data_IF_714025018095
#
_entry.id   IF_714025018095
#
_cell.length_a   1.000
_cell.length_b   1.000
_cell.length_c   1.000
_cell.angle_alpha   90.00
_cell.angle_beta   90.00
_cell.angle_gamma   90.00
#
_symmetry.space_group_name_H-M   'P 1'
#
loop_
_entity.id
_entity.type
_entity.pdbx_description
1 polymer ?
#
# COMPACT_ATOMS: atom_id res chain seq x y z
N UNK A 1 -4.25 18.45 5.05
CA UNK A 1 -5.87 18.02 6.09
C UNK A 1 -5.86 16.99 6.45
N UNK A 2 -6.19 16.56 6.75
CA UNK A 2 -6.70 14.88 7.26
C UNK A 2 -7.25 13.95 6.39
N UNK A 3 -7.16 12.72 5.96
CA UNK A 3 -7.97 11.91 5.36
C UNK A 3 -9.64 11.56 6.08
N UNK A 4 -9.87 12.09 7.03
CA UNK A 4 -10.68 11.58 7.83
C UNK A 4 -11.76 13.07 7.77
N UNK A 5 -11.03 13.96 7.71
CA UNK A 5 -12.08 15.77 7.14
C UNK A 5 -12.37 15.32 5.69
N UNK A 6 -12.10 14.42 4.67
CA UNK A 6 -12.02 14.10 3.36
C UNK A 6 -13.10 13.07 3.30
N UNK A 7 -13.70 11.91 4.84
CA UNK A 7 -14.52 11.10 4.53
C UNK A 7 -14.02 9.75 3.91
N UNK A 8 -12.65 9.69 4.04
CA UNK A 8 -11.75 8.38 3.72
C UNK A 8 -10.78 8.02 5.34
N UNK A 9 -10.95 7.01 4.88
CA UNK A 9 -10.52 5.86 6.46
C UNK A 9 -9.49 4.85 5.83
N UNK A 10 -8.78 4.64 6.16
CA UNK A 10 -7.48 3.92 6.25
C UNK A 10 -7.87 2.62 6.90
N UNK A 11 -7.98 1.30 6.69
CA UNK A 11 -8.26 0.04 7.44
C UNK A 11 -7.14 -1.01 6.77
N UNK A 12 -6.34 -1.38 8.30
CA UNK A 12 -5.75 -2.25 7.86
C UNK A 12 -6.27 -3.63 7.89
N UNK A 13 -6.38 -4.30 6.80
CA UNK A 13 -6.85 -5.75 7.09
C UNK A 13 -6.10 -6.80 8.10
N UNK A 14 -5.20 -6.77 8.42
CA UNK A 14 -4.40 -7.53 9.40
C UNK A 14 -4.04 -8.96 8.58
N UNK A 15 -3.87 -8.89 7.06
CA UNK A 15 -3.63 -10.03 6.39
C UNK A 15 -4.32 -10.27 4.77
N UNK A 16 -3.70 -10.70 4.08
CA UNK A 16 -4.59 -10.63 2.71
C UNK A 16 -6.06 -11.60 2.81
N UNK A 17 -6.16 -12.73 3.47
CA UNK A 17 -7.55 -13.38 3.73
C UNK A 17 -8.22 -12.76 4.04
N UNK A 18 -8.72 -11.64 5.22
CA UNK A 18 -9.35 -10.85 5.51
C UNK A 18 -9.60 -9.76 4.73
N UNK A 19 -8.67 -9.37 3.80
CA UNK A 19 -8.83 -8.21 2.41
C UNK A 19 -10.71 -8.49 2.39
N UNK A 20 -10.58 -9.87 1.71
CA UNK A 20 -11.42 -10.06 0.81
C UNK A 20 -12.92 -10.43 1.56
N UNK A 21 -12.88 -10.69 2.56
CA UNK A 21 -14.02 -10.56 3.60
C UNK A 21 -14.47 -9.18 4.14
N UNK A 22 -13.60 -8.08 4.24
CA UNK A 22 -14.28 -6.85 4.59
C UNK A 22 -14.21 -6.22 3.24
N UNK A 23 -13.57 -6.60 1.98
CA UNK A 23 -14.36 -5.94 -0.13
C UNK A 23 -15.84 -6.28 0.27
N UNK A 24 -16.61 -7.87 0.43
CA UNK A 24 -17.75 -7.96 0.64
C UNK A 24 -18.40 -7.53 1.53
N UNK A 25 -18.01 -7.57 3.07
CA UNK A 25 -18.73 -6.33 4.24
C UNK A 25 -18.95 -5.32 3.60
N UNK A 26 -18.08 -4.51 3.46
CA UNK A 26 -18.13 -2.89 2.95
C UNK A 26 -18.77 -2.72 1.67
N UNK A 27 -18.59 -3.81 0.34
CA UNK A 27 -19.53 -3.39 -0.83
C UNK A 27 -21.20 -3.55 -0.41
N UNK A 28 -21.40 -4.69 0.70
CA UNK A 28 -23.00 -4.98 0.99
C UNK A 28 -23.65 -3.66 1.82
N UNK A 29 -22.34 -2.91 2.73
CA UNK A 29 -22.71 -1.75 3.30
C UNK A 29 -22.68 -0.40 2.62
N UNK A 30 -22.87 -0.61 0.71
CA UNK A 30 -22.38 0.34 0.12
C UNK A 30 -21.42 1.79 0.30
N UNK A 31 -20.32 1.04 0.85
CA UNK A 31 -19.06 1.96 1.61
C UNK A 31 -18.43 1.66 0.49
N UNK A 32 -18.21 3.21 -0.22
CA UNK A 32 -16.73 2.91 -1.19
C UNK A 32 -15.51 2.58 -0.72
N UNK A 33 -15.16 1.59 -1.04
CA UNK A 33 -14.09 0.59 -0.96
C UNK A 33 -13.01 0.54 -2.27
N UNK A 34 -11.53 0.73 -1.99
CA UNK A 34 -10.38 0.54 -2.59
C UNK A 34 -9.36 -0.55 -1.89
N UNK A 35 -9.08 -1.24 -2.51
CA UNK A 35 -8.21 -2.37 -2.04
C UNK A 35 -7.02 -2.45 -2.41
N UNK A 36 -5.98 -2.22 -1.58
CA UNK A 36 -4.67 -1.84 -1.75
C UNK A 36 -3.57 -3.30 -1.28
N UNK A 37 -3.28 -4.21 -1.84
CA UNK A 37 -2.35 -5.32 -1.30
C UNK A 37 -1.16 -5.63 -1.97
N UNK A 38 -0.24 -6.60 -1.62
CA UNK A 38 1.22 -6.74 -1.70
C UNK A 38 1.05 -7.89 -2.47
N UNK A 39 1.45 -8.42 -3.78
CA UNK A 39 1.89 -9.52 -4.92
C UNK A 39 2.48 -10.86 -3.90
N UNK A 40 3.75 -10.23 -3.02
CA UNK A 40 4.41 -11.11 -2.57
C UNK A 40 5.37 -11.99 -3.58
N UNK A 41 5.45 -11.30 -4.68
CA UNK A 41 6.22 -11.82 -5.59
C UNK A 41 7.91 -12.60 -5.82
N UNK A 42 8.25 -12.09 -4.19
CA UNK A 42 9.82 -12.99 -4.15
C UNK A 42 9.48 -13.85 -3.15
N UNK A 43 7.91 -14.19 -2.63
CA UNK A 43 7.89 -15.08 -1.53
C UNK A 43 8.02 -16.71 -1.88
N UNK A 44 8.98 -17.40 -1.81
CA UNK A 44 8.33 -18.96 -2.03
C UNK A 44 7.85 -19.91 -0.87
N UNK A 45 7.70 -19.18 0.36
CA UNK A 45 6.66 -20.08 0.93
C UNK A 45 5.12 -19.94 0.94
N UNK A 46 4.85 -21.02 1.37
CA UNK A 46 3.26 -21.13 1.14
C UNK A 46 2.43 -20.84 -0.57
N UNK A 47 3.21 -21.11 -1.49
CA UNK A 47 2.74 -20.66 -3.09
C UNK A 47 1.58 -20.73 -3.05
N UNK A 48 0.85 -21.72 -2.87
CA UNK A 48 -0.25 -22.27 -3.48
C UNK A 48 -1.57 -21.38 -2.68
N UNK A 49 -1.41 -20.91 -1.28
CA UNK A 49 -2.14 -19.82 -0.76
C UNK A 49 -2.20 -18.40 -0.90
N UNK A 50 -0.82 -18.23 -1.09
CA UNK A 50 -0.42 -16.92 -1.60
C UNK A 50 -1.31 -16.74 -3.12
N UNK A 51 -1.17 -17.28 -3.93
CA UNK A 51 -1.44 -17.36 -5.83
C UNK A 51 -3.07 -16.88 -5.38
N UNK A 52 -3.44 -18.10 -4.72
CA UNK A 52 -5.32 -18.60 -4.58
C UNK A 52 -5.52 -16.81 -3.91
N UNK A 53 -5.10 -16.36 -3.25
CA UNK A 53 -5.50 -15.09 -2.63
C UNK A 53 -5.55 -14.04 -3.33
N UNK A 54 -4.40 -14.14 -4.39
CA UNK A 54 -4.11 -12.83 -5.65
C UNK A 54 -5.24 -13.15 -6.33
N UNK A 55 -5.09 -14.22 -7.10
CA UNK A 55 -6.49 -14.61 -8.06
C UNK A 55 -7.85 -14.41 -7.29
N UNK A 56 -7.75 -14.25 -6.20
CA UNK A 56 -9.52 -13.84 -5.54
C UNK A 56 -9.45 -12.54 -5.54
N UNK A 57 -8.72 -11.37 -4.75
CA UNK A 57 -8.52 -10.09 -4.57
C UNK A 57 -8.55 -9.80 -6.17
N UNK A 58 -7.81 -10.05 -6.96
CA UNK A 58 -8.03 -9.90 -8.83
C UNK A 58 -9.32 -9.59 -9.15
N UNK A 59 -9.98 -10.75 -9.41
CA UNK A 59 -11.41 -11.10 -9.47
C UNK A 59 -12.48 -10.60 -8.65
N UNK A 60 -12.28 -10.54 -7.64
CA UNK A 60 -13.34 -9.26 -6.89
C UNK A 60 -12.82 -7.59 -6.85
N UNK A 61 -11.61 -7.38 -7.62
CA UNK A 61 -11.61 -5.89 -7.95
C UNK A 61 -11.84 -5.92 -10.15
N UNK A 62 -12.52 -7.25 -10.25
CA UNK A 62 -12.68 -7.18 -12.02
C UNK A 62 -11.44 -7.48 -12.41
N UNK A 63 -10.46 -7.51 -12.14
CA UNK A 63 -9.09 -7.86 -12.99
C UNK A 63 -8.67 -9.36 -13.33
N UNK A 64 -8.48 -9.63 -14.44
CA UNK A 64 -8.09 -11.15 -14.66
C UNK A 64 -7.42 -12.16 -13.96
N UNK A 65 -7.53 -12.64 -12.94
CA UNK A 65 -6.84 -13.53 -11.74
C UNK A 65 -5.28 -13.32 -12.36
N UNK A 66 -4.59 -13.73 -11.06
CA UNK A 66 -2.95 -13.79 -11.48
C UNK A 66 -2.52 -14.05 -10.41
N UNK A 67 -1.33 -15.52 -10.81
CA UNK A 67 -0.63 -16.07 -9.45
C UNK A 67 0.32 -14.63 -8.52
N UNK A 68 0.90 -14.33 -10.14
CA UNK A 68 1.79 -13.10 -9.23
C UNK A 68 1.72 -12.23 -10.55
N UNK A 69 0.92 -10.92 -9.94
CA UNK A 69 0.47 -9.71 -10.74
C UNK A 69 1.87 -9.54 -10.28
N UNK A 70 1.83 -8.41 -11.42
CA UNK A 70 2.77 -7.01 -11.70
C UNK A 70 2.19 -6.08 -11.17
N UNK A 71 3.00 -4.88 -10.20
CA UNK A 71 2.37 -3.69 -9.50
C UNK A 71 1.53 -2.85 -10.94
N UNK A 72 0.53 -2.98 -10.22
CA UNK A 72 -0.81 -2.16 -11.21
C UNK A 72 -1.93 -1.33 -10.29
N UNK A 73 -2.53 -0.15 -10.99
CA UNK A 73 -2.69 0.57 -10.16
C UNK A 73 -4.50 0.47 -10.75
N UNK A 74 -5.28 -0.12 -10.50
CA UNK A 74 -6.45 0.11 -11.28
C UNK A 74 -7.91 0.53 -10.81
N UNK A 75 -9.43 0.84 -11.25
CA UNK A 75 -10.20 1.65 -10.49
C UNK A 75 -10.37 1.13 -9.65
N UNK A 76 -10.70 0.11 -8.68
CA UNK A 76 -10.85 -0.26 -7.82
C UNK A 76 -10.12 -0.82 -6.63
N UNK A 77 -9.22 -0.93 -6.66
CA UNK A 77 -7.97 -1.52 -6.31
C UNK A 77 -6.52 -1.36 -6.75
N UNK A 78 -5.64 -2.06 -6.12
CA UNK A 78 -4.15 -1.83 -6.58
C UNK A 78 -3.27 -2.88 -5.87
N UNK A 79 -2.21 -3.27 -6.52
CA UNK A 79 -1.38 -4.20 -6.13
C UNK A 79 -0.28 -4.24 -6.67
N UNK A 80 0.91 -4.34 -6.24
CA UNK A 80 2.37 -4.51 -5.89
C UNK A 80 2.98 -5.57 -6.03
N UNK A 81 3.76 -5.74 -7.27
CA UNK A 81 4.66 -7.35 -7.59
C UNK A 81 5.01 -7.75 -5.83
N UNK A 82 6.13 -6.65 -5.03
CA UNK A 82 6.57 -7.10 -3.92
C UNK A 82 6.17 -6.47 -2.53
N UNK A 83 6.39 -5.05 -2.73
CA UNK A 83 6.18 -4.51 -1.23
C UNK A 83 5.74 -2.32 -2.33
N UNK A 84 5.06 -2.20 -1.68
CA UNK A 84 4.38 -0.95 -2.18
C UNK A 84 5.91 0.38 -1.71
N UNK A 85 6.59 0.16 0.10
CA UNK A 85 7.79 0.18 -0.21
C UNK A 85 8.59 0.43 -1.01
N UNK A 86 9.00 -0.95 -1.60
CA UNK A 86 10.03 -1.05 -2.47
C UNK A 86 10.13 -0.31 -3.75
N UNK A 87 8.93 0.01 -4.19
CA UNK A 87 8.59 1.13 -5.28
C UNK A 87 8.79 2.15 -4.94
N UNK A 88 8.57 2.72 -3.98
CA UNK A 88 8.65 4.11 -3.30
C UNK A 88 10.45 4.27 -3.16
N UNK A 89 10.98 3.37 -2.48
CA UNK A 89 12.44 3.48 -2.54
C UNK A 89 13.28 3.65 -4.00
N UNK A 90 12.68 2.77 -4.87
CA UNK A 90 13.25 2.61 -6.11
C UNK A 90 13.13 3.80 -7.06
N UNK A 91 12.02 5.00 -6.61
CA UNK A 91 11.47 6.27 -7.61
C UNK A 91 11.64 7.04 -6.46
N UNK A 92 13.00 7.31 -5.42
CA UNK A 92 13.31 8.06 -4.41
C UNK A 92 14.65 8.17 -4.55
N UNK A 93 15.30 6.90 -5.12
CA UNK A 93 16.62 6.43 -4.75
C UNK A 93 16.59 5.95 -2.79
N UNK A 94 17.70 4.83 -3.18
CA UNK A 94 18.07 4.11 -1.93
C UNK A 94 18.89 5.14 -1.08
N UNK A 95 19.75 5.71 -1.44
CA UNK A 95 20.28 6.71 -0.87
C UNK A 95 19.16 7.30 0.31
N UNK A 96 18.69 8.11 -0.58
CA UNK A 96 17.32 9.30 -0.01
C UNK A 96 16.66 8.37 1.11
N UNK A 97 16.08 7.43 0.56
CA UNK A 97 15.20 6.78 1.37
C UNK A 97 15.61 6.42 2.83
N UNK A 98 17.31 5.63 3.11
CA UNK A 98 18.21 5.09 3.62
C UNK A 98 18.01 6.16 4.69
N UNK A 99 18.52 7.33 4.52
CA UNK A 99 19.00 8.08 5.04
C UNK A 99 17.81 9.21 5.74
N UNK A 100 16.65 8.69 5.23
CA UNK A 100 15.45 9.64 5.56
C UNK A 100 14.89 8.40 7.18
N UNK A 101 15.09 7.24 6.52
CA UNK A 101 14.47 6.40 7.50
C UNK A 101 15.54 6.08 8.68
N UNK A 102 16.74 6.16 8.56
CA UNK A 102 17.79 6.30 9.71
C UNK A 102 17.46 7.48 10.90
N UNK A 103 17.64 9.07 9.95
CA UNK A 103 17.07 10.14 10.61
C UNK A 103 15.40 9.80 11.43
N UNK A 104 14.70 9.04 10.78
CA UNK A 104 13.01 8.75 11.35
C UNK A 104 13.41 8.24 12.61
N UNK A 105 14.04 6.75 11.86
CA UNK A 105 14.30 6.12 13.27
C UNK A 105 15.18 6.52 14.58
N UNK A 106 16.13 7.78 14.73
CA UNK A 106 16.78 8.41 15.48
C UNK A 106 16.09 9.34 15.92
N UNK A 107 14.97 10.30 15.52
CA UNK A 107 13.86 10.82 16.17
C UNK A 107 12.75 9.93 16.89
N UNK A 108 12.58 9.02 16.84
CA UNK A 108 11.96 8.03 17.55
C UNK A 108 12.63 7.33 18.83
N UNK A 109 14.06 7.41 18.48
CA UNK A 109 14.95 6.77 19.50
C UNK A 109 15.15 4.82 19.26
N UNK A 110 14.64 4.91 18.25
CA UNK A 110 15.02 3.30 17.79
C UNK A 110 15.67 3.27 16.99
N UNK A 111 16.52 1.61 17.23
CA UNK A 111 17.17 1.40 16.20
C UNK A 111 16.76 0.72 14.55
N UNK A 112 17.52 0.88 13.75
CA UNK A 112 16.90 0.81 12.55
C UNK A 112 16.21 -0.69 12.33
N UNK A 113 16.19 -1.69 12.61
CA UNK A 113 15.88 -3.56 12.48
C UNK A 113 14.54 -2.79 13.59
N UNK A 114 14.29 -2.19 14.53
CA UNK A 114 12.75 -1.75 15.74
C UNK A 114 12.29 -1.19 14.63
N UNK A 115 12.43 0.01 13.78
CA UNK A 115 11.53 1.06 13.10
C UNK A 115 10.30 0.12 11.99
N UNK A 116 11.23 -1.17 10.94
CA UNK A 116 10.99 -1.37 10.39
C UNK A 116 9.22 -1.66 9.84
N UNK A 117 8.47 -1.80 10.53
CA UNK A 117 7.06 -2.03 10.58
C UNK A 117 6.26 -0.95 11.85
N UNK A 118 6.95 -0.04 12.00
CA UNK A 118 6.17 0.64 13.23
C UNK A 118 5.75 2.28 11.79
N UNK A 119 4.41 2.43 12.25
CA UNK A 119 3.60 3.15 11.34
C UNK A 119 4.56 4.52 11.39
N UNK A 120 4.48 4.97 12.14
CA UNK A 120 5.16 6.41 12.91
C UNK A 120 6.75 6.41 12.11
N UNK A 121 7.01 5.72 11.63
CA UNK A 121 8.70 5.47 11.73
C UNK A 121 8.33 5.35 10.05
N UNK A 122 7.55 4.88 9.00
CA UNK A 122 7.22 4.99 8.25
C UNK A 122 6.69 6.54 7.32
N UNK A 123 6.07 6.95 8.36
CA UNK A 123 5.43 8.12 7.86
C UNK A 123 6.58 9.02 8.09
N UNK A 124 6.95 9.37 9.46
CA UNK A 124 7.67 9.78 9.33
C UNK A 124 9.06 9.72 8.11
N UNK A 125 9.55 8.90 7.66
CA UNK A 125 10.41 8.55 6.44
C UNK A 125 9.78 9.38 5.45
N UNK A 126 9.09 9.20 4.91
CA UNK A 126 8.37 9.76 4.08
C UNK A 126 7.92 11.15 4.20
N UNK A 127 7.77 11.01 5.28
CA UNK A 127 7.86 12.88 5.22
C UNK A 127 9.26 13.89 4.88
N UNK A 128 10.06 13.41 5.16
CA UNK A 128 11.43 13.29 5.13
C UNK A 128 11.91 13.90 4.07
N UNK A 129 11.24 12.36 3.02
CA UNK A 129 11.75 12.20 1.30
C UNK A 129 10.69 13.33 1.03
N UNK A 130 9.37 13.73 1.20
CA UNK A 130 8.92 14.73 0.86
C UNK A 130 9.54 16.53 1.30
N UNK A 131 10.34 16.69 2.26
CA UNK A 131 10.83 17.86 2.54
C UNK A 131 12.22 17.61 1.50
N UNK A 132 13.11 16.57 1.38
CA UNK A 132 13.51 16.90 0.34
C UNK A 132 13.86 17.36 -0.74
N UNK A 133 12.19 17.77 -1.18
CA UNK A 133 11.59 17.85 -2.65
C UNK A 133 11.08 16.38 -3.63
N UNK A 134 11.58 15.20 -3.30
CA UNK A 134 11.67 14.21 -4.06
C UNK A 134 9.92 13.93 -4.02
N UNK A 135 9.56 13.05 -5.09
CA UNK A 135 7.84 12.86 -5.16
C UNK A 135 7.89 11.17 -5.76
N UNK A 136 6.92 10.35 -5.51
CA UNK A 136 6.52 9.45 -5.92
C UNK A 136 5.11 9.32 -6.86
N UNK A 137 5.51 9.58 -7.94
CA UNK A 137 4.48 8.88 -9.24
C UNK A 137 3.55 7.70 -8.57
N UNK A 138 4.06 7.02 -8.00
CA UNK A 138 3.30 5.65 -7.64
C UNK A 138 2.31 5.94 -6.75
N UNK A 139 2.86 6.90 -5.76
CA UNK A 139 1.49 7.52 -4.78
C UNK A 139 0.64 8.32 -5.49
N UNK A 140 1.02 8.90 -6.17
CA UNK A 140 -0.04 10.41 -6.88
C UNK A 140 -1.02 9.42 -7.65
N UNK A 141 -0.15 8.36 -8.48
CA UNK A 141 -1.56 7.28 -9.41
C UNK A 141 -2.31 6.79 -8.13
N UNK A 142 -1.39 5.91 -7.35
CA UNK A 142 -2.88 5.74 -6.37
C UNK A 142 -3.53 6.54 -5.28
N UNK A 143 -3.12 7.80 -5.27
CA UNK A 143 -4.39 8.68 -4.79
C UNK A 143 -5.20 8.66 -6.01
N UNK A 144 -4.74 9.22 -6.79
CA UNK A 144 -5.76 10.08 -7.84
C UNK A 144 -6.87 8.55 -8.25
N UNK A 145 -6.62 7.05 -8.05
CA UNK A 145 -7.44 5.97 -8.21
C UNK A 145 -8.21 6.38 -6.88
N UNK A 146 -8.21 6.45 -6.06
CA UNK A 146 -8.69 6.64 -5.05
C UNK A 146 -9.81 7.82 -5.12
N UNK A 147 -9.59 8.80 -5.67
CA UNK A 147 -9.83 10.16 -5.53
C UNK A 147 -11.18 9.52 -6.91
N UNK A 148 -10.75 9.02 -8.25
CA UNK A 148 -12.09 8.60 -9.21
C UNK A 148 -12.88 7.82 -8.40
N UNK A 149 -12.48 6.80 -8.36
CA UNK A 149 -12.82 5.72 -7.51
C UNK A 149 -14.33 5.95 -6.62
N UNK A 150 -13.76 6.79 -5.67
CA UNK A 150 -14.76 7.47 -4.27
C UNK A 150 -15.29 8.59 -4.64
N UNK A 151 -15.17 9.25 -6.32
CA UNK A 151 -15.79 10.72 -6.31
C UNK A 151 -15.37 11.79 -4.85
N UNK A 152 -14.61 11.42 -4.74
CA UNK A 152 -14.08 12.50 -3.35
C UNK A 152 -13.60 13.95 -4.25
N UNK A 153 -14.11 14.82 -3.52
CA UNK A 153 -14.33 16.59 -3.98
C UNK A 153 -12.98 17.36 -3.76
#
# INVERSE_FOLDING_TARGET
>A
MSLDSQGVTIISAEGKTRIAQLLVLYSQLGICTFVIFDGDGKEQKDEDAHTDTNKALLSLIGQTPQERPKSAVFGNGAVWENTFVDTIKSEVGETTWNDSYAKACKEFSMRPDEGRKKFAVIQRTMGLVLESGKKSPSLDKLWRAIESRCQLT
#
